data_IF_110752771673
#
_entry.id   IF_110752771673
#
_cell.length_a   1.000
_cell.length_b   1.000
_cell.length_c   1.000
_cell.angle_alpha   90.00
_cell.angle_beta   90.00
_cell.angle_gamma   90.00
#
_symmetry.space_group_name_H-M   'P 1'
#
loop_
_entity.id
_entity.type
_entity.pdbx_description
1 polymer ?
#
# COMPACT_ATOMS: atom_id res chain seq x y z
N UNK A 1 31.25 -86.15 -18.30
CA UNK A 1 30.44 -85.89 -19.00
C UNK A 1 29.77 -84.30 -18.11
N UNK A 2 29.04 -83.15 -18.35
CA UNK A 2 28.14 -82.71 -18.44
C UNK A 2 27.09 -83.02 -17.46
N UNK A 3 26.02 -82.22 -16.77
CA UNK A 3 26.83 -81.08 -15.99
C UNK A 3 25.53 -80.62 -14.52
N UNK A 4 25.30 -79.59 -14.50
CA UNK A 4 24.26 -78.90 -13.61
C UNK A 4 23.40 -79.17 -12.29
N UNK A 5 23.61 -78.33 -11.35
CA UNK A 5 22.73 -76.98 -10.62
C UNK A 5 23.19 -76.18 -10.17
N UNK A 6 21.71 -75.42 -10.11
CA UNK A 6 21.85 -74.25 -9.57
C UNK A 6 21.00 -74.02 -8.60
N UNK A 7 21.52 -73.92 -7.17
CA UNK A 7 20.58 -72.83 -5.89
C UNK A 7 20.83 -71.81 -5.43
N UNK A 8 20.46 -70.47 -6.00
CA UNK A 8 20.49 -69.92 -5.14
C UNK A 8 19.79 -69.09 -4.20
N UNK A 9 20.03 -68.65 -2.82
CA UNK A 9 19.68 -68.41 -1.61
C UNK A 9 20.00 -66.88 -1.40
N UNK A 10 18.84 -66.27 -1.54
CA UNK A 10 18.83 -64.64 -0.36
C UNK A 10 19.46 -64.70 0.67
N UNK A 11 20.28 -63.55 1.20
CA UNK A 11 19.87 -63.27 2.70
C UNK A 11 20.23 -61.46 2.19
N UNK A 12 18.86 -60.87 2.62
CA UNK A 12 18.67 -59.70 2.77
C UNK A 12 19.51 -59.23 4.40
N UNK A 13 19.90 -58.30 4.09
CA UNK A 13 20.72 -57.87 5.29
C UNK A 13 19.89 -55.94 5.54
N UNK A 14 19.12 -55.69 5.97
CA UNK A 14 18.45 -54.11 6.30
C UNK A 14 19.49 -53.67 6.21
N UNK A 15 19.10 -52.15 5.68
CA UNK A 15 19.84 -51.14 6.13
C UNK A 15 18.85 -50.14 6.57
N UNK A 16 18.79 -49.98 8.31
CA UNK A 16 17.11 -48.78 8.75
C UNK A 16 18.34 -47.55 8.26
N UNK A 17 16.90 -47.00 6.77
CA UNK A 17 17.23 -45.39 6.76
C UNK A 17 16.76 -44.69 7.94
N UNK A 18 17.09 -44.25 8.61
CA UNK A 18 16.95 -43.40 9.56
C UNK A 18 16.89 -41.89 8.78
N UNK A 19 15.08 -41.65 8.31
CA UNK A 19 15.23 -40.82 7.49
C UNK A 19 14.96 -39.52 8.54
N UNK A 20 16.08 -39.11 8.63
CA UNK A 20 16.21 -37.66 9.70
C UNK A 20 15.02 -36.54 9.24
N UNK A 21 14.19 -36.65 10.04
CA UNK A 21 13.03 -35.09 9.92
C UNK A 21 14.05 -34.25 9.91
N UNK A 22 14.73 -33.86 8.50
CA UNK A 22 15.54 -32.81 8.38
C UNK A 22 14.68 -31.38 7.76
N UNK A 23 13.67 -30.89 8.93
CA UNK A 23 12.69 -29.58 8.82
C UNK A 23 14.01 -28.64 7.69
N UNK A 24 13.56 -28.31 6.74
CA UNK A 24 13.99 -27.71 5.84
C UNK A 24 13.87 -26.26 6.36
N UNK A 25 14.74 -25.74 7.03
CA UNK A 25 14.85 -24.01 7.29
C UNK A 25 14.12 -23.81 6.40
N UNK A 26 13.15 -23.35 5.34
CA UNK A 26 13.47 -22.43 4.69
C UNK A 26 13.68 -20.81 4.74
N UNK A 27 14.94 -20.60 4.46
CA UNK A 27 15.54 -19.23 4.38
C UNK A 27 14.38 -18.33 4.69
N UNK A 28 14.65 -17.59 5.89
CA UNK A 28 13.57 -16.65 6.56
C UNK A 28 13.99 -15.29 5.10
N UNK A 29 12.39 -15.28 4.66
CA UNK A 29 12.60 -14.46 3.02
C UNK A 29 13.09 -12.94 3.69
N UNK A 30 13.92 -12.57 3.20
CA UNK A 30 14.53 -11.03 3.71
C UNK A 30 13.82 -10.21 3.23
N UNK A 31 12.92 -9.57 3.88
CA UNK A 31 12.05 -8.30 3.48
C UNK A 31 12.75 -6.89 3.30
N UNK A 32 12.20 -6.36 2.25
CA UNK A 32 12.82 -5.75 1.16
C UNK A 32 12.31 -4.29 2.10
N UNK A 33 13.10 -3.21 2.38
CA UNK A 33 12.89 -2.19 2.76
C UNK A 33 11.65 -1.22 1.44
N UNK A 34 11.06 0.03 2.32
CA UNK A 34 10.32 0.80 1.24
C UNK A 34 10.87 1.18 0.23
N UNK A 35 10.38 1.96 -0.72
CA UNK A 35 10.95 2.70 -1.69
C UNK A 35 10.55 3.87 -2.02
N UNK A 36 11.33 5.37 -1.72
CA UNK A 36 10.01 6.18 -2.22
C UNK A 36 10.39 6.39 -3.54
N UNK A 37 9.65 6.58 -4.40
CA UNK A 37 9.65 6.13 -5.71
C UNK A 37 9.48 7.58 -6.83
N UNK A 38 8.58 8.67 -5.75
CA UNK A 38 8.35 9.49 -5.95
C UNK A 38 8.24 10.94 -5.16
N UNK A 39 8.64 12.20 -5.34
CA UNK A 39 8.60 12.84 -4.49
C UNK A 39 8.73 14.55 -5.03
N UNK A 40 8.17 15.09 -4.53
CA UNK A 40 8.39 16.88 -4.57
C UNK A 40 8.18 17.24 -3.84
N UNK A 41 8.14 18.71 -3.93
CA UNK A 41 7.82 19.69 -2.74
C UNK A 41 8.12 21.02 -3.67
N UNK A 42 7.09 21.77 -2.99
CA UNK A 42 6.75 23.45 -3.57
C UNK A 42 6.66 24.26 -2.53
N UNK A 43 7.70 25.71 -2.46
CA UNK A 43 7.04 26.67 -1.38
C UNK A 43 6.62 27.94 -2.21
N UNK A 44 5.81 28.37 -1.50
CA UNK A 44 4.95 29.38 -1.75
C UNK A 44 5.06 30.17 -0.41
N UNK A 45 4.87 31.96 -1.42
CA UNK A 45 5.07 32.52 0.14
C UNK A 45 3.50 32.62 0.30
N UNK A 46 3.04 32.89 1.54
CA UNK A 46 1.58 33.12 2.40
C UNK A 46 2.03 34.02 3.46
N UNK A 47 0.66 34.53 3.57
CA UNK A 47 0.78 35.41 5.04
C UNK A 47 1.39 35.19 6.22
N UNK A 48 1.68 34.17 6.46
CA UNK A 48 2.38 33.67 7.87
C UNK A 48 3.90 33.37 7.67
N UNK A 49 4.75 33.73 6.61
CA UNK A 49 5.63 33.66 6.07
C UNK A 49 5.31 32.64 4.56
N UNK A 50 5.71 31.27 4.79
CA UNK A 50 6.12 30.34 3.12
C UNK A 50 5.59 28.84 3.66
N UNK A 51 4.24 28.72 2.91
CA UNK A 51 3.69 27.24 2.89
C UNK A 51 4.76 26.30 2.59
N UNK A 52 5.02 25.18 3.05
CA UNK A 52 6.29 24.16 2.07
C UNK A 52 5.14 22.67 2.22
N UNK A 53 4.95 22.74 0.62
CA UNK A 53 3.93 21.64 0.67
C UNK A 53 4.74 20.46 0.10
N UNK A 54 4.54 18.92 0.62
CA UNK A 54 5.07 18.18 -0.18
C UNK A 54 3.94 16.82 -1.12
N UNK A 55 4.71 15.98 -1.68
CA UNK A 55 3.73 15.17 -1.73
C UNK A 55 5.11 13.84 -2.35
N UNK A 56 4.70 12.75 -2.14
CA UNK A 56 5.47 11.40 -2.51
C UNK A 56 4.25 9.76 -2.54
N UNK A 57 5.49 9.19 -3.02
CA UNK A 57 4.83 7.95 -3.26
C UNK A 57 5.48 6.72 -2.51
N UNK A 58 5.43 6.31 -1.28
CA UNK A 58 5.85 4.83 -1.17
C UNK A 58 5.73 3.77 -1.90
N UNK A 59 6.40 2.60 -1.84
CA UNK A 59 6.08 1.64 -2.47
C UNK A 59 6.31 0.69 -1.25
N UNK A 60 5.98 -0.68 -1.41
CA UNK A 60 6.00 -1.77 -0.60
C UNK A 60 6.26 -3.28 -1.47
N UNK A 61 7.29 -2.93 -1.61
CA UNK A 61 7.88 -4.77 -2.55
C UNK A 61 7.43 -5.89 -2.29
N UNK A 62 7.61 -6.18 -0.53
CA UNK A 62 6.86 -7.37 0.18
C UNK A 62 5.75 -7.51 0.15
N UNK A 63 5.29 -8.46 -0.58
CA UNK A 63 3.49 -9.22 -1.31
C UNK A 63 2.74 -9.59 -0.01
N UNK A 64 3.52 -9.85 0.77
CA UNK A 64 2.76 -10.25 1.94
C UNK A 64 3.03 -10.19 3.10
N UNK A 65 3.57 -8.42 3.44
CA UNK A 65 3.58 -7.66 4.88
C UNK A 65 2.96 -6.62 4.29
N UNK A 66 2.59 -6.02 5.68
CA UNK A 66 2.24 -4.02 5.75
C UNK A 66 3.68 -3.79 5.91
N UNK A 67 3.91 -2.70 5.84
CA UNK A 67 4.43 -1.42 6.30
C UNK A 67 3.85 -0.70 6.98
N UNK A 68 4.10 -1.18 8.47
CA UNK A 68 3.61 0.06 9.77
C UNK A 68 4.37 0.66 10.04
N UNK A 69 3.51 1.83 11.41
CA UNK A 69 4.03 2.68 11.83
C UNK A 69 5.15 3.72 11.19
N UNK A 70 4.98 4.09 9.31
CA UNK A 70 6.09 4.67 8.65
C UNK A 70 5.63 6.17 9.24
N UNK A 71 6.74 7.11 8.88
CA UNK A 71 7.16 8.41 9.61
C UNK A 71 8.17 9.14 8.67
N UNK A 72 6.76 9.50 7.84
CA UNK A 72 8.35 10.65 6.90
C UNK A 72 8.38 11.58 7.92
N UNK A 73 10.18 12.16 7.34
CA UNK A 73 10.51 13.37 7.77
C UNK A 73 11.28 14.43 6.86
N UNK A 74 10.15 15.46 6.82
CA UNK A 74 10.66 16.59 6.27
C UNK A 74 11.00 17.73 6.74
N UNK A 75 12.67 17.97 6.07
CA UNK A 75 12.97 19.14 6.28
C UNK A 75 13.41 19.98 5.34
N UNK A 76 13.05 21.44 5.82
CA UNK A 76 13.13 22.09 4.74
C UNK A 76 14.22 23.18 5.42
N UNK A 77 15.75 23.25 4.59
CA UNK A 77 17.15 24.02 5.09
C UNK A 77 16.87 25.41 3.84
N UNK A 78 17.43 26.40 4.96
CA UNK A 78 17.47 27.53 3.85
C UNK A 78 18.94 27.83 3.19
N UNK A 79 19.32 28.62 2.69
CA UNK A 79 20.19 28.71 1.84
C UNK A 79 21.70 28.78 2.54
N UNK A 80 22.06 28.62 3.68
CA UNK A 80 23.10 28.35 4.71
C UNK A 80 23.15 27.22 4.69
N UNK A 81 22.26 26.36 4.46
CA UNK A 81 21.66 25.01 5.36
C UNK A 81 21.26 24.80 6.89
N UNK A 82 20.86 25.85 7.14
CA UNK A 82 20.01 25.71 8.65
C UNK A 82 19.02 25.78 8.48
N UNK A 83 18.34 24.55 9.39
CA UNK A 83 17.26 24.03 9.42
C UNK A 83 15.79 25.34 9.87
N UNK A 84 15.03 25.77 8.91
CA UNK A 84 14.02 26.63 9.17
C UNK A 84 12.50 25.56 9.18
N UNK A 85 12.03 24.65 8.92
CA UNK A 85 11.28 23.31 8.92
C UNK A 85 10.91 22.67 9.14
N UNK A 86 11.09 22.00 10.36
CA UNK A 86 11.28 20.30 10.69
C UNK A 86 9.53 19.66 10.79
N UNK A 87 9.31 18.65 10.24
CA UNK A 87 7.98 17.85 10.36
C UNK A 87 8.21 16.37 10.67
N UNK A 88 7.91 15.55 11.57
CA UNK A 88 7.28 13.82 11.18
C UNK A 88 5.98 14.32 11.19
N UNK A 89 5.57 13.15 10.32
CA UNK A 89 4.53 12.95 9.52
C UNK A 89 4.37 11.34 9.69
N UNK A 90 3.28 10.66 10.89
CA UNK A 90 2.91 9.33 10.43
C UNK A 90 2.06 8.99 9.19
N UNK A 91 3.01 8.18 8.64
CA UNK A 91 1.96 7.68 7.72
C UNK A 91 1.40 6.68 7.57
N UNK A 92 -0.14 6.13 6.81
CA UNK A 92 -0.80 5.29 6.72
C UNK A 92 0.00 3.81 6.47
N UNK A 93 -0.78 2.60 7.04
CA UNK A 93 0.12 1.50 6.33
C UNK A 93 0.63 0.86 5.16
N UNK A 94 1.62 0.91 4.64
CA UNK A 94 1.35 0.64 3.45
C UNK A 94 1.36 -0.76 3.05
N UNK A 95 0.44 -1.04 1.86
CA UNK A 95 -0.56 -2.23 1.65
C UNK A 95 0.64 -3.39 1.04
N UNK A 96 0.54 -4.93 1.54
CA UNK A 96 1.22 -5.75 0.64
C UNK A 96 1.54 -5.73 -0.61
N UNK A 97 2.47 -5.38 -1.40
CA UNK A 97 2.88 -5.40 -2.67
C UNK A 97 2.31 -4.28 -3.35
N UNK A 98 2.00 -3.37 -2.73
CA UNK A 98 1.49 -1.78 -3.22
C UNK A 98 1.97 -0.87 -2.92
N UNK A 99 1.49 0.44 -2.73
CA UNK A 99 1.72 1.94 -2.86
C UNK A 99 1.43 2.51 -1.78
N UNK A 100 1.74 4.10 -1.38
CA UNK A 100 1.00 4.54 -0.68
C UNK A 100 1.82 6.23 -1.02
N UNK A 101 0.08 6.74 -1.60
CA UNK A 101 0.83 8.36 -1.98
C UNK A 101 0.20 8.88 -0.49
N UNK A 102 1.24 9.53 -0.20
CA UNK A 102 1.02 10.92 0.86
C UNK A 102 1.32 12.22 0.59
N UNK A 103 0.47 13.16 1.71
CA UNK A 103 1.29 14.76 1.04
C UNK A 103 0.77 15.52 2.52
N UNK A 104 1.13 16.76 2.44
CA UNK A 104 1.53 17.49 3.43
C UNK A 104 1.66 19.07 3.56
N UNK A 105 1.57 19.49 4.03
CA UNK A 105 2.14 21.04 4.35
C UNK A 105 2.54 21.37 5.55
N UNK A 106 3.64 22.27 5.63
CA UNK A 106 3.78 22.97 6.75
C UNK A 106 4.23 24.53 6.59
N UNK A 107 4.40 24.98 7.92
CA UNK A 107 4.77 26.58 7.56
C UNK A 107 5.97 26.89 7.83
N UNK A 108 7.29 27.68 7.25
CA UNK A 108 8.09 28.22 7.31
C UNK A 108 8.46 29.71 7.69
N UNK A 109 8.59 30.09 8.78
CA UNK A 109 8.94 31.89 8.79
C UNK A 109 10.03 32.26 7.59
N UNK A 110 11.30 31.83 7.56
CA UNK A 110 12.06 32.04 6.08
C UNK A 110 11.48 30.89 4.95
N UNK A 111 12.06 31.35 3.93
CA UNK A 111 11.83 30.42 2.64
C UNK A 111 13.13 29.42 2.64
N UNK A 112 12.71 28.19 3.00
CA UNK A 112 13.77 27.12 2.53
C UNK A 112 13.90 26.97 1.02
N UNK A 113 15.18 27.06 0.90
CA UNK A 113 16.35 26.66 -0.55
C UNK A 113 15.94 25.39 -0.59
N UNK A 114 16.15 24.33 0.38
CA UNK A 114 16.05 22.83 -0.23
C UNK A 114 15.04 21.96 0.88
N UNK A 115 14.55 21.51 0.30
CA UNK A 115 13.61 20.57 0.89
C UNK A 115 13.52 19.13 1.19
N UNK A 116 13.66 18.33 1.95
CA UNK A 116 14.09 17.07 2.13
C UNK A 116 12.83 15.91 2.55
N UNK A 117 12.63 14.79 2.05
CA UNK A 117 11.81 13.83 2.48
C UNK A 117 12.90 12.92 2.71
N UNK A 118 12.42 12.24 4.18
CA UNK A 118 13.49 10.38 4.59
C UNK A 118 12.01 10.44 5.25
N UNK A 119 12.43 8.93 5.32
CA UNK A 119 11.39 7.83 6.20
C UNK A 119 11.73 7.21 7.22
N UNK A 120 11.62 6.88 8.26
CA UNK A 120 12.04 6.15 8.79
C UNK A 120 11.17 4.36 8.48
N UNK A 121 12.16 3.36 8.73
CA UNK A 121 12.31 1.79 8.40
C UNK A 121 10.62 1.79 8.99
N UNK A 122 10.28 0.85 8.07
CA UNK A 122 8.79 0.36 8.57
C UNK A 122 8.82 -0.86 9.80
N UNK A 123 7.93 -1.19 10.34
CA UNK A 123 8.07 -2.17 11.17
C UNK A 123 7.18 -3.01 10.11
N UNK A 124 7.58 -4.08 9.96
CA UNK A 124 6.80 -5.41 9.33
C UNK A 124 5.50 -6.23 9.91
N UNK A 125 4.43 -6.18 9.31
CA UNK A 125 3.71 -7.14 9.70
C UNK A 125 3.03 -8.65 8.78
N UNK A 126 3.34 -9.21 8.71
CA UNK A 126 2.18 -10.24 7.59
C UNK A 126 1.21 -10.13 7.57
N UNK A 127 0.52 -9.95 6.40
CA UNK A 127 -0.65 -9.65 6.11
C UNK A 127 -1.62 -11.12 6.97
N UNK A 128 -2.43 -10.68 7.13
CA UNK A 128 -3.72 -11.77 7.79
C UNK A 128 -4.29 -12.17 6.75
N UNK A 129 -4.11 -12.08 5.16
CA UNK A 129 -5.12 -12.41 4.52
C UNK A 129 -3.94 -12.04 2.47
N UNK A 130 -4.35 -13.05 1.96
CA UNK A 130 -3.96 -12.74 1.08
C UNK A 130 -4.03 -11.63 -0.41
N UNK A 131 -2.67 -10.79 -0.54
CA UNK A 131 -2.88 -9.38 -1.40
C UNK A 131 -4.48 -9.33 -2.20
N UNK A 132 -4.81 -9.97 -2.80
CA UNK A 132 -5.81 -10.23 -3.86
C UNK A 132 -7.19 -9.68 -3.10
N UNK A 133 -7.28 -10.19 -1.77
CA UNK A 133 -8.28 -9.49 -1.25
C UNK A 133 -8.33 -7.67 -0.16
N UNK A 134 -7.36 -6.77 -0.75
CA UNK A 134 -7.40 -6.02 -0.39
C UNK A 134 -7.54 -5.06 -1.58
N UNK A 135 -8.75 -4.97 -1.69
CA UNK A 135 -9.72 -4.21 -3.17
C UNK A 135 -9.27 -2.75 -2.76
N UNK A 136 -8.87 -2.10 -4.37
CA UNK A 136 -8.73 -0.60 -3.89
C UNK A 136 -10.28 0.00 -3.81
N UNK A 137 -10.72 1.06 -3.28
CA UNK A 137 -11.67 1.45 -2.92
C UNK A 137 -12.11 2.69 -4.82
N UNK A 138 -13.19 2.37 -4.99
CA UNK A 138 -13.31 2.82 -6.43
C UNK A 138 -14.02 4.32 -6.46
N UNK A 139 -13.07 5.38 -7.48
CA UNK A 139 -13.65 6.73 -7.27
C UNK A 139 -13.97 7.01 -8.62
N UNK A 140 -15.17 7.78 -8.36
CA UNK A 140 -16.03 7.66 -9.48
C UNK A 140 -16.39 9.30 -9.99
N UNK A 141 -16.85 9.76 -11.01
CA UNK A 141 -16.89 11.06 -11.56
C UNK A 141 -15.96 11.99 -11.06
N UNK A 142 -14.64 11.72 -10.89
CA UNK A 142 -13.62 12.76 -10.88
C UNK A 142 -13.49 13.47 -11.23
N UNK A 143 -13.41 14.66 -10.91
CA UNK A 143 -12.83 16.44 -11.93
C UNK A 143 -12.26 16.92 -11.16
N UNK A 144 -11.15 17.43 -11.81
CA UNK A 144 -9.64 18.28 -11.43
C UNK A 144 -10.20 19.82 -12.04
N UNK A 145 -10.71 21.02 -11.54
CA UNK A 145 -10.66 22.15 -12.26
C UNK A 145 -9.69 23.21 -11.60
N UNK A 146 -9.40 23.77 -12.40
CA UNK A 146 -8.56 25.05 -11.73
C UNK A 146 -8.73 26.12 -11.62
N UNK A 147 -8.35 26.48 -10.24
CA UNK A 147 -9.40 28.02 -9.95
C UNK A 147 -8.79 29.13 -10.30
N UNK A 148 -9.53 30.48 -9.78
CA UNK A 148 -8.76 31.41 -10.64
C UNK A 148 -7.59 32.14 -10.01
N UNK A 149 -7.36 31.20 -8.54
CA UNK A 149 -6.29 31.77 -7.99
C UNK A 149 -4.81 30.70 -8.24
N UNK A 150 -5.28 29.64 -9.06
CA UNK A 150 -4.36 29.16 -9.45
C UNK A 150 -4.45 27.66 -8.74
N UNK A 151 -4.73 27.56 -7.33
CA UNK A 151 -5.55 26.53 -7.36
C UNK A 151 -5.99 25.56 -8.16
N UNK A 152 -6.15 24.19 -7.63
CA UNK A 152 -7.06 22.72 -7.95
C UNK A 152 -8.15 22.32 -7.58
N UNK A 153 -9.14 22.47 -7.14
CA UNK A 153 -10.10 21.98 -6.98
C UNK A 153 -10.47 20.32 -7.39
N UNK A 154 -10.40 19.93 -6.77
CA UNK A 154 -10.41 18.27 -6.85
C UNK A 154 -11.78 17.32 -6.49
N UNK A 155 -12.65 17.20 -6.49
CA UNK A 155 -13.89 16.60 -6.67
C UNK A 155 -14.45 15.22 -7.24
N UNK A 156 -15.06 14.22 -6.72
CA UNK A 156 -15.58 12.68 -6.99
C UNK A 156 -16.59 12.29 -5.88
N UNK A 157 -16.75 10.78 -6.22
CA UNK A 157 -16.80 9.73 -4.95
C UNK A 157 -16.13 8.61 -4.98
N UNK A 158 -16.20 8.54 -3.45
CA UNK A 158 -15.31 7.19 -3.42
C UNK A 158 -16.81 6.23 -2.75
N UNK A 159 -16.44 4.99 -3.58
CA UNK A 159 -17.22 3.20 -3.17
C UNK A 159 -16.43 3.01 -2.11
N UNK A 160 -16.91 1.61 -1.42
CA UNK A 160 -16.64 1.17 -0.73
C UNK A 160 -16.68 -0.44 -1.52
N UNK A 161 -15.66 -1.11 -1.71
CA UNK A 161 -15.60 -2.81 -2.32
C UNK A 161 -16.32 -3.75 -1.05
N UNK A 162 -16.26 -3.27 -0.04
CA UNK A 162 -16.22 -4.31 1.00
C UNK A 162 -17.92 -4.31 1.65
N UNK A 163 -18.28 -5.50 2.09
CA UNK A 163 -19.94 -5.51 2.89
C UNK A 163 -19.60 -4.55 4.08
N UNK A 164 -18.39 -4.72 4.88
CA UNK A 164 -18.65 -3.49 6.02
C UNK A 164 -18.21 -1.78 5.83
N UNK A 165 -18.66 -1.16 6.79
CA UNK A 165 -18.34 0.04 6.63
C UNK A 165 -17.45 0.30 6.49
N UNK A 166 -16.12 1.07 5.44
CA UNK A 166 -14.86 2.03 6.19
C UNK A 166 -15.51 3.18 6.80
N UNK A 167 -15.07 3.14 8.17
CA UNK A 167 -14.68 4.12 9.20
C UNK A 167 -14.31 5.68 9.04
N UNK A 168 -13.44 5.53 8.30
CA UNK A 168 -12.72 6.75 7.59
C UNK A 168 -11.74 6.34 6.82
N UNK A 169 -11.81 6.72 5.45
CA UNK A 169 -11.05 6.72 4.24
C UNK A 169 -10.28 8.23 4.03
N UNK A 170 -8.78 8.19 3.92
CA UNK A 170 -8.20 8.98 3.93
C UNK A 170 -7.63 9.58 1.96
N UNK A 171 -8.57 10.05 0.93
CA UNK A 171 -7.94 10.13 -0.02
C UNK A 171 -7.22 11.21 -0.43
N UNK A 172 -6.51 10.69 -1.39
CA UNK A 172 -4.98 11.38 -1.83
C UNK A 172 -5.51 11.91 -3.25
N UNK A 173 -4.87 12.92 -4.01
CA UNK A 173 -4.89 13.19 -5.20
C UNK A 173 -3.65 13.74 -5.36
N UNK A 174 -2.66 13.17 -6.54
CA UNK A 174 -1.35 13.66 -7.09
C UNK A 174 -1.33 14.59 -8.21
N UNK A 175 -0.71 15.88 -8.26
CA UNK A 175 -1.04 16.23 -9.37
C UNK A 175 -0.21 16.48 -10.64
N UNK A 176 0.18 16.05 -11.79
CA UNK A 176 1.05 15.62 -12.67
C UNK A 176 1.02 16.27 -13.39
N UNK A 177 2.05 16.82 -14.67
CA UNK A 177 2.06 17.39 -15.77
C UNK A 177 1.70 16.35 -16.87
N UNK A 178 2.08 16.39 -17.77
CA UNK A 178 1.71 15.80 -19.53
C UNK A 178 2.28 14.57 -19.57
N UNK A 179 4.09 14.86 -19.08
CA UNK A 179 5.06 13.93 -18.89
C UNK A 179 4.87 13.19 -18.01
N UNK A 180 3.52 12.81 -16.81
CA UNK A 180 3.64 12.42 -15.71
C UNK A 180 4.41 12.15 -14.40
N UNK A 181 5.02 13.28 -14.27
CA UNK A 181 5.92 14.16 -13.28
C UNK A 181 5.38 14.67 -12.37
N UNK A 182 5.38 14.15 -11.07
CA UNK A 182 4.55 14.96 -9.75
C UNK A 182 5.04 16.29 -9.64
N UNK A 183 3.77 17.04 -9.64
CA UNK A 183 3.96 18.67 -9.30
C UNK A 183 3.54 19.02 -7.82
N UNK A 184 2.82 17.97 -7.16
CA UNK A 184 2.03 18.06 -5.66
C UNK A 184 0.74 17.29 -5.81
N UNK A 185 0.27 17.75 -4.68
CA UNK A 185 -0.84 16.99 -4.05
C UNK A 185 -1.14 17.58 -2.81
N UNK A 186 -2.51 17.06 -2.47
CA UNK A 186 -3.54 17.30 -1.06
C UNK A 186 -4.10 16.21 -0.97
N UNK A 187 -4.80 16.04 0.27
CA UNK A 187 -5.91 14.67 0.79
C UNK A 187 -6.86 15.41 1.47
N UNK A 188 -7.88 14.73 1.77
CA UNK A 188 -9.18 14.79 2.54
C UNK A 188 -9.42 13.41 2.88
N UNK A 189 -10.24 13.53 4.72
CA UNK A 189 -10.94 12.33 4.38
C UNK A 189 -12.42 12.33 4.19
N UNK A 190 -13.44 11.27 4.44
CA UNK A 190 -14.47 10.75 3.87
C UNK A 190 -14.91 9.64 4.99
N UNK A 191 -15.78 10.01 6.13
CA UNK A 191 -16.24 8.94 6.64
C UNK A 191 -17.32 8.19 6.41
N UNK A 192 -17.68 7.17 7.16
CA UNK A 192 -19.04 6.20 7.03
C UNK A 192 -19.52 5.66 5.67
N UNK A 193 -17.90 4.99 4.57
CA UNK A 193 -18.07 5.17 3.21
C UNK A 193 -18.86 3.35 3.37
N UNK A 194 -20.15 3.33 2.84
CA UNK A 194 -21.05 2.33 2.57
C UNK A 194 -20.90 1.81 1.19
N UNK A 195 -20.92 0.47 0.86
CA UNK A 195 -21.33 -0.04 -0.60
C UNK A 195 -22.48 0.39 -1.12
N UNK A 196 -22.24 1.13 -2.34
CA UNK A 196 -23.07 1.30 -2.74
C UNK A 196 -23.74 2.07 -2.56
N UNK A 197 -23.20 3.23 -1.86
CA UNK A 197 -23.87 4.46 -1.40
C UNK A 197 -22.93 5.50 -1.21
N UNK A 198 -22.07 5.64 -2.05
CA UNK A 198 -20.46 6.59 -2.20
C UNK A 198 -20.93 8.32 -1.64
N UNK A 199 -19.91 8.42 -1.20
CA UNK A 199 -19.98 9.64 -0.14
C UNK A 199 -19.05 10.93 -1.14
N UNK A 200 -19.53 12.22 -1.42
CA UNK A 200 -18.59 13.10 -2.28
C UNK A 200 -17.49 13.68 -1.46
N UNK A 201 -16.10 13.37 -2.38
CA UNK A 201 -14.86 13.89 -1.67
C UNK A 201 -15.10 15.16 -2.66
N UNK A 202 -14.37 16.22 -1.55
CA UNK A 202 -13.78 17.78 -1.97
C UNK A 202 -12.52 17.97 -1.64
N UNK A 203 -11.62 18.23 -1.98
CA UNK A 203 -10.39 18.73 -1.79
C UNK A 203 -9.43 19.63 -2.74
N UNK A 204 -9.04 20.71 -2.53
CA UNK A 204 -8.24 21.86 -2.87
C UNK A 204 -6.35 21.83 -2.91
N UNK A 205 -5.95 21.25 -3.86
CA UNK A 205 -4.42 21.58 -3.91
C UNK A 205 -3.84 22.88 -4.56
N UNK A 206 -3.31 23.47 -3.64
CA UNK A 206 -2.81 25.10 -3.66
C UNK A 206 -0.97 24.52 -3.48
N UNK A 207 -0.58 25.79 -3.79
CA UNK A 207 0.85 25.86 -3.73
C UNK A 207 1.62 25.60 -5.03
N UNK A 208 1.00 25.05 -5.81
CA UNK A 208 2.08 24.34 -7.20
C UNK A 208 2.71 25.53 -7.33
N UNK A 209 3.67 25.28 -8.51
CA UNK A 209 4.73 26.40 -8.79
C UNK A 209 4.38 27.54 -9.99
N UNK A 210 4.19 28.47 -10.03
CA UNK A 210 3.53 29.27 -10.99
C UNK A 210 3.96 28.71 -12.44
N UNK A 211 2.97 28.84 -12.96
CA UNK A 211 2.28 28.18 -14.46
C UNK A 211 2.79 26.51 -14.83
N UNK A 212 2.68 25.99 -13.38
CA UNK A 212 2.03 24.55 -13.63
C UNK A 212 1.03 24.20 -13.81
N UNK A 213 1.25 23.39 -15.49
CA UNK A 213 -0.13 22.49 -16.19
C UNK A 213 -0.37 21.34 -15.81
N UNK A 214 -1.42 21.42 -15.09
CA UNK A 214 -1.67 19.94 -14.62
C UNK A 214 -2.48 19.25 -15.55
N UNK A 215 -1.58 18.16 -15.88
CA UNK A 215 -2.94 17.28 -17.50
C UNK A 215 -3.74 15.89 -16.35
N UNK A 216 -2.75 15.92 -15.72
CA UNK A 216 -3.62 14.19 -15.10
C UNK A 216 -3.41 14.77 -13.41
N UNK A 217 -4.67 13.92 -12.85
CA UNK A 217 -4.93 13.36 -11.45
C UNK A 217 -4.76 12.36 -10.92
N UNK A 218 -4.00 11.69 -10.32
CA UNK A 218 -4.15 10.02 -9.71
C UNK A 218 -4.81 10.56 -8.13
N UNK A 219 -5.98 9.89 -8.55
CA UNK A 219 -6.59 9.86 -6.91
C UNK A 219 -6.74 8.61 -6.45
N UNK A 220 -6.70 8.78 -5.36
CA UNK A 220 -6.11 6.73 -4.75
C UNK A 220 -7.14 7.20 -3.15
N UNK A 221 -7.88 6.27 -2.98
CA UNK A 221 -8.75 6.37 -1.18
C UNK A 221 -8.05 4.82 -1.01
N UNK A 222 -7.79 4.98 0.89
CA UNK A 222 -7.16 4.14 1.56
C UNK A 222 -7.85 4.04 2.90
N UNK A 223 -7.75 3.19 3.10
CA UNK A 223 -7.82 2.76 5.24
C UNK A 223 -7.11 3.84 5.91
N UNK A 224 -7.25 5.09 6.97
CA UNK A 224 -6.64 6.24 7.37
C UNK A 224 -6.13 5.01 9.11
N UNK A 225 -4.59 4.77 9.18
CA UNK A 225 -4.21 4.71 10.61
C UNK A 225 -2.74 4.06 10.04
N UNK A 226 -2.06 4.15 10.90
CA UNK A 226 -0.58 3.36 10.92
C UNK A 226 -0.87 2.05 10.76
N UNK A 227 -1.65 1.28 10.85
CA UNK A 227 -1.72 -0.24 11.02
C UNK A 227 -2.22 -0.42 9.80
N UNK A 228 -1.99 -1.75 9.33
CA UNK A 228 -2.94 -2.12 8.22
C UNK A 228 -4.46 -3.16 9.06
N UNK A 229 -4.37 -3.01 9.66
CA UNK A 229 -5.91 -3.33 10.53
C UNK A 229 -6.96 -2.96 10.24
N UNK A 230 -7.32 -1.98 10.31
CA UNK A 230 -8.63 -1.43 9.41
C UNK A 230 -8.87 -1.77 7.97
N UNK A 231 -8.10 -1.85 7.10
CA UNK A 231 -8.19 -2.68 6.10
C UNK A 231 -8.29 -4.13 5.89
N UNK A 232 -7.51 -4.74 7.00
CA UNK A 232 -8.38 -6.38 7.15
C UNK A 232 -8.92 -6.61 7.66
N UNK A 233 -10.00 -5.98 8.62
CA UNK A 233 -10.88 -6.14 9.13
C UNK A 233 -11.75 -5.72 8.30
N UNK A 234 -11.78 -5.24 6.98
CA UNK A 234 -12.56 -4.92 6.04
C UNK A 234 -12.70 -6.25 5.01
N UNK A 235 -11.26 -6.55 4.65
CA UNK A 235 -11.19 -7.64 3.56
C UNK A 235 -12.15 -9.07 4.36
N UNK A 236 -11.43 -8.63 5.83
CA UNK A 236 -12.18 -10.17 6.63
C UNK A 236 -13.98 -10.15 6.68
N UNK A 237 -14.24 -8.87 6.04
CA UNK A 237 -15.64 -9.08 6.00
C UNK A 237 -16.05 -9.30 4.73
N UNK A 238 -15.35 -9.14 3.68
CA UNK A 238 -15.73 -9.56 2.25
C UNK A 238 -15.96 -8.85 1.02
N UNK A 239 -15.91 -8.90 0.08
CA UNK A 239 -15.96 -7.76 -0.83
C UNK A 239 -17.36 -8.04 -1.37
N UNK A 240 -17.52 -7.28 -2.14
CA UNK A 240 -18.80 -6.96 -3.09
C UNK A 240 -19.09 -5.82 -4.31
N UNK A 241 -19.32 -6.86 -5.19
CA UNK A 241 -20.22 -7.92 -4.95
C UNK A 241 -19.54 -9.50 -4.94
N UNK A 242 -20.41 -10.14 -3.93
CA UNK A 242 -19.68 -11.56 -3.91
C UNK A 242 -19.81 -12.26 -5.13
N UNK A 243 -18.61 -12.09 -6.07
CA UNK A 243 -18.57 -13.05 -7.19
C UNK A 243 -19.43 -12.85 -8.13
N UNK A 244 -19.50 -11.94 -9.21
CA UNK A 244 -20.66 -11.83 -10.01
C UNK A 244 -20.42 -12.62 -11.24
N UNK A 245 -19.31 -13.42 -11.35
CA UNK A 245 -18.61 -13.67 -12.88
C UNK A 245 -18.50 -15.28 -12.42
N UNK A 246 -19.08 -16.25 -12.74
CA UNK A 246 -19.07 -17.84 -12.50
C UNK A 246 -17.77 -18.67 -12.63
N UNK A 247 -17.11 -18.97 -11.91
CA UNK A 247 -15.82 -19.44 -12.55
C UNK A 247 -15.86 -20.24 -13.71
N UNK A 248 -15.03 -19.87 -15.29
CA UNK A 248 -14.96 -20.71 -16.41
C UNK A 248 -14.27 -21.59 -16.24
N UNK A 249 -13.37 -21.60 -15.48
CA UNK A 249 -12.22 -22.74 -14.96
C UNK A 249 -13.50 -24.19 -14.73
N UNK A 250 -12.80 -24.99 -15.28
CA UNK A 250 -13.82 -26.41 -15.39
C UNK A 250 -13.45 -26.88 -13.60
N UNK A 251 -14.22 -27.10 -13.18
CA UNK A 251 -13.48 -28.19 -11.66
C UNK A 251 -12.93 -28.96 -11.52
N UNK A 252 -12.10 -29.20 -10.35
CA UNK A 252 -11.49 -29.88 -10.18
C UNK A 252 -11.52 -31.26 -10.35
N UNK A 253 -10.85 -31.84 -11.00
CA UNK A 253 -11.62 -33.47 -11.41
C UNK A 253 -11.53 -34.36 -10.00
N UNK A 254 -10.61 -33.34 -9.05
CA UNK A 254 -10.87 -34.45 -7.41
C UNK A 254 -11.05 -33.35 -6.64
N UNK A 255 -11.90 -33.08 -6.08
CA UNK A 255 -12.66 -32.29 -4.60
C UNK A 255 -11.00 -32.78 -3.70
N UNK A 256 -9.89 -31.79 -3.83
CA UNK A 256 -9.02 -32.35 -2.25
C UNK A 256 -9.94 -32.25 -0.92
N UNK A 257 -10.30 -33.55 -0.99
CA UNK A 257 -11.51 -33.21 0.72
C UNK A 257 -10.56 -32.73 1.53
N UNK A 258 -10.80 -31.62 2.11
CA UNK A 258 -10.24 -31.18 3.25
C UNK A 258 -9.39 -32.54 4.38
N UNK A 259 -8.14 -32.56 4.38
CA UNK A 259 -7.90 -33.77 5.15
C UNK A 259 -8.46 -33.22 6.65
N UNK A 260 -9.25 -33.86 7.40
CA UNK A 260 -9.58 -33.83 8.51
C UNK A 260 -8.35 -34.68 9.30
N UNK A 261 -7.72 -34.02 10.48
CA UNK A 261 -6.54 -34.38 10.62
C UNK A 261 -7.50 -35.22 12.00
N UNK A 262 -7.29 -36.78 11.89
CA UNK A 262 -7.97 -37.24 12.41
C UNK A 262 -7.06 -38.46 12.76
N UNK A 263 -5.72 -38.17 13.26
CA UNK A 263 -5.30 -39.15 14.49
C UNK A 263 -4.36 -38.72 15.45
N UNK A 264 -5.37 -38.39 16.13
CA UNK A 264 -4.54 -38.65 17.96
C UNK A 264 -5.15 -39.56 18.16
N UNK A 265 -4.28 -40.81 18.21
CA UNK A 265 -4.47 -41.91 18.92
C UNK A 265 -2.63 -42.69 19.39
N UNK A 266 -2.37 -42.07 20.85
CA UNK A 266 -1.60 -43.01 21.86
C UNK A 266 -1.58 -42.25 22.99
#
# INVERSE_FOLDING_TARGET
MIPRSRTVSLLALGAICLAGCSSEKQPAQELKPLALKEQVSTIVKSADGYAVNWAGVLSNANPWHFGEHVVATIVGQDAKGAEVVRLDQPLDAVPPGGTLEFTGQATAAERPAKVSIQYRPAQWRQAARVPSAFQKFPITRAQTMRQKDGSYLITGYVDNPYQMVAGSLVVNALLRDKAGKLLGGGSTFVDDVKAGSPPRFILTVSGLPRGADVARTDITARTWGSTGRPFEDLALAGAVPVHTVKPTTEPFSEDRRTQIVADVQQ
#
